data_IF_841353107869
#
_entry.id   IF_841353107869
#
_cell.length_a   1.000
_cell.length_b   1.000
_cell.length_c   1.000
_cell.angle_alpha   90.00
_cell.angle_beta   90.00
_cell.angle_gamma   90.00
#
_symmetry.space_group_name_H-M   'P 1'
#
loop_
_entity.id
_entity.type
_entity.pdbx_description
1 polymer ?
#
# COMPACT_ATOMS: atom_id res chain seq x y z
N UNK A 1 -22.17 8.38 33.34
CA UNK A 1 -20.75 8.17 32.98
C UNK A 1 -20.46 7.06 32.48
N UNK A 2 -21.03 5.43 32.75
CA UNK A 2 -21.09 4.25 32.15
C UNK A 2 -20.82 4.15 31.06
N UNK A 3 -21.70 4.83 30.31
CA UNK A 3 -21.78 4.87 28.50
C UNK A 3 -20.77 5.58 27.60
N UNK A 4 -20.25 6.27 28.57
CA UNK A 4 -19.22 7.10 27.55
C UNK A 4 -17.83 6.87 27.75
N UNK A 5 -17.68 5.47 29.11
CA UNK A 5 -16.75 5.04 29.08
C UNK A 5 -16.43 3.49 28.05
N UNK A 6 -17.37 3.16 27.86
CA UNK A 6 -17.40 2.05 26.48
C UNK A 6 -17.83 2.63 25.19
N UNK A 7 -18.28 4.24 24.65
CA UNK A 7 -17.95 4.59 23.42
C UNK A 7 -16.31 4.85 23.23
N UNK A 8 -16.17 5.35 24.50
CA UNK A 8 -14.07 6.10 24.39
C UNK A 8 -13.41 4.38 24.00
N UNK A 9 -13.91 3.50 24.45
CA UNK A 9 -12.87 1.80 24.31
C UNK A 9 -13.45 1.93 23.08
N UNK A 10 -14.21 1.72 22.63
CA UNK A 10 -14.88 1.30 21.03
C UNK A 10 -14.28 2.18 19.90
N UNK A 11 -13.98 3.38 20.15
CA UNK A 11 -13.41 4.46 19.44
C UNK A 11 -11.79 3.88 19.02
N UNK A 12 -11.40 3.80 20.46
CA UNK A 12 -10.10 3.50 20.62
C UNK A 12 -9.25 2.17 19.44
N UNK A 13 -10.50 1.21 20.03
CA UNK A 13 -10.01 0.14 19.27
C UNK A 13 -10.20 0.46 18.01
N UNK A 14 -11.12 1.01 16.92
CA UNK A 14 -10.89 0.68 15.95
C UNK A 14 -9.93 1.77 15.04
N UNK A 15 -8.85 2.70 15.81
CA UNK A 15 -8.43 3.65 15.72
C UNK A 15 -7.23 2.52 15.88
N UNK A 16 -7.20 1.34 16.29
CA UNK A 16 -6.01 0.49 16.21
C UNK A 16 -5.94 -0.47 14.98
N UNK A 17 -7.10 -0.82 14.05
CA UNK A 17 -7.25 -1.52 13.27
C UNK A 17 -7.46 -0.24 12.10
N UNK A 18 -7.49 0.96 11.98
CA UNK A 18 -7.22 1.31 10.97
C UNK A 18 -5.53 1.51 10.25
N UNK A 19 -6.02 0.36 9.31
CA UNK A 19 -4.80 -0.29 8.62
C UNK A 19 -4.06 1.00 8.31
N UNK A 20 -2.50 0.39 8.46
CA UNK A 20 -1.90 1.20 8.03
C UNK A 20 -1.81 0.88 6.29
N UNK A 21 -2.78 1.51 5.54
CA UNK A 21 -3.02 1.53 4.10
C UNK A 21 -1.41 1.41 3.52
N UNK A 22 -0.45 0.97 3.48
CA UNK A 22 0.74 0.32 2.57
C UNK A 22 0.43 0.60 1.52
N UNK A 23 0.67 2.23 0.94
CA UNK A 23 0.58 2.64 -0.33
C UNK A 23 1.75 2.50 -0.88
N UNK A 24 2.09 1.77 -2.03
CA UNK A 24 3.33 1.23 -2.81
C UNK A 24 3.63 1.96 -4.26
N UNK A 25 4.72 1.99 -4.30
CA UNK A 25 5.51 2.74 -5.63
C UNK A 25 6.95 2.13 -5.89
N UNK A 26 6.53 1.78 -6.98
CA UNK A 26 7.76 1.27 -7.76
C UNK A 26 9.02 2.37 -8.56
N UNK A 27 10.43 2.42 -7.72
CA UNK A 27 11.24 3.67 -7.66
C UNK A 27 12.11 3.28 -8.20
N UNK A 28 12.40 4.10 -9.40
CA UNK A 28 13.72 3.72 -10.33
C UNK A 28 14.44 5.36 -9.56
N UNK A 29 15.63 4.67 -9.43
CA UNK A 29 16.76 5.72 -8.54
C UNK A 29 16.51 6.43 -7.49
N UNK A 30 15.23 5.62 -6.54
CA UNK A 30 14.72 6.36 -6.02
C UNK A 30 13.33 7.64 -6.25
N UNK A 31 13.14 8.17 -7.40
CA UNK A 31 11.89 8.32 -7.96
C UNK A 31 10.74 7.53 -8.22
N UNK A 32 9.60 7.97 -7.96
CA UNK A 32 8.35 7.11 -8.39
C UNK A 32 8.45 7.19 -9.77
N UNK A 33 8.62 5.83 -10.56
CA UNK A 33 7.63 5.18 -12.18
C UNK A 33 6.56 5.21 -11.51
N UNK A 34 5.98 6.26 -12.17
CA UNK A 34 4.38 6.23 -12.36
C UNK A 34 3.72 5.29 -12.76
N UNK A 35 4.24 5.10 -14.04
CA UNK A 35 3.62 4.12 -15.56
C UNK A 35 4.01 2.75 -14.72
N UNK A 36 5.18 2.41 -14.11
CA UNK A 36 5.42 1.28 -13.51
C UNK A 36 4.53 0.72 -12.17
N UNK A 37 4.53 1.70 -10.91
CA UNK A 37 3.15 1.89 -10.31
C UNK A 37 2.05 1.49 -10.22
N UNK A 38 1.29 2.28 -11.63
CA UNK A 38 0.01 1.85 -12.56
C UNK A 38 -0.01 0.14 -12.60
N UNK A 39 0.33 0.05 -13.96
CA UNK A 39 0.70 -1.33 -14.14
C UNK A 39 1.10 -2.34 -13.53
N UNK A 40 2.49 -2.34 -12.06
CA UNK A 40 1.87 -3.22 -11.15
C UNK A 40 0.85 -3.45 -10.81
N UNK A 41 0.21 -2.04 -9.71
CA UNK A 41 -1.19 -2.19 -9.35
C UNK A 41 -2.31 -2.95 -9.89
N UNK A 42 -2.44 -2.37 -10.90
CA UNK A 42 -3.54 -2.97 -11.68
C UNK A 42 -3.65 -4.35 -12.18
N UNK A 43 -2.39 -4.77 -12.41
CA UNK A 43 -2.33 -5.43 -13.49
C UNK A 43 -1.37 -7.18 -12.44
N UNK A 44 -0.75 -6.64 -11.52
CA UNK A 44 -0.11 -7.92 -11.02
C UNK A 44 -0.97 -8.05 -9.69
N UNK A 45 -1.22 -7.19 -8.91
CA UNK A 45 -1.87 -7.04 -7.96
C UNK A 45 -3.38 -7.22 -7.29
N UNK A 46 -4.35 -6.67 -8.53
CA UNK A 46 -5.37 -6.24 -8.49
C UNK A 46 -5.64 -5.35 -7.81
N UNK A 47 -4.71 -4.34 -7.25
CA UNK A 47 -5.13 -3.49 -6.38
C UNK A 47 -5.78 -2.13 -7.03
N UNK A 48 -6.13 -1.20 -5.98
CA UNK A 48 -6.85 -0.21 -6.61
C UNK A 48 -5.73 1.28 -6.80
N UNK A 49 -5.19 1.79 -7.73
CA UNK A 49 -4.24 3.08 -8.18
C UNK A 49 -4.66 4.25 -7.62
N UNK A 50 -4.06 5.10 -6.99
CA UNK A 50 -4.63 6.38 -6.30
C UNK A 50 -3.75 7.61 -7.34
N UNK A 51 -4.92 8.01 -8.26
CA UNK A 51 -4.08 8.97 -9.26
C UNK A 51 -3.65 10.20 -8.13
N UNK A 52 -4.13 10.54 -7.24
CA UNK A 52 -3.58 12.09 -6.72
C UNK A 52 -2.42 11.77 -6.13
N UNK A 53 -2.45 10.83 -5.11
CA UNK A 53 -0.88 10.61 -4.90
C UNK A 53 0.01 9.22 -5.70
N UNK A 54 -0.73 8.70 -6.86
CA UNK A 54 0.58 8.12 -7.36
C UNK A 54 1.14 6.68 -6.95
N UNK A 55 0.14 6.03 -6.24
CA UNK A 55 0.24 4.91 -5.41
C UNK A 55 -0.41 3.82 -5.67
N UNK A 56 -0.15 2.74 -5.41
CA UNK A 56 -1.08 1.58 -5.28
C UNK A 56 -1.41 1.42 -3.80
N UNK A 57 -2.95 1.23 -3.77
CA UNK A 57 -3.57 1.07 -2.50
C UNK A 57 -3.94 -0.80 -2.63
N UNK A 58 -2.76 -1.29 -2.13
CA UNK A 58 -2.35 -2.45 -2.07
C UNK A 58 -3.28 -3.07 -0.54
N UNK A 59 -4.53 -2.99 -0.26
CA UNK A 59 -4.95 -3.68 0.71
C UNK A 59 -3.56 -4.64 1.44
N UNK A 60 -3.75 -4.38 2.89
CA UNK A 60 -2.51 -5.03 3.13
C UNK A 60 -2.17 -6.47 3.13
N UNK A 61 -2.20 -7.88 2.43
CA UNK A 61 -1.99 -8.62 2.73
C UNK A 61 -0.68 -8.81 2.10
N UNK A 62 0.41 -9.58 2.76
CA UNK A 62 1.88 -9.67 2.93
C UNK A 62 1.64 -10.11 1.35
N UNK A 63 1.01 -10.87 1.03
CA UNK A 63 1.03 -11.53 -0.37
C UNK A 63 0.85 -10.48 -1.80
N UNK A 64 0.21 -9.75 -1.68
CA UNK A 64 0.09 -8.61 -2.54
C UNK A 64 1.19 -7.89 -2.36
N UNK A 65 1.91 -7.33 -1.76
CA UNK A 65 2.66 -6.45 -1.19
C UNK A 65 4.58 -7.18 -1.90
N UNK A 66 4.35 -8.65 -1.71
CA UNK A 66 5.61 -9.05 -2.32
C UNK A 66 5.20 -9.20 -3.82
N UNK A 67 3.94 -9.93 -4.55
CA UNK A 67 3.91 -9.48 -6.01
C UNK A 67 4.31 -8.11 -6.30
N UNK A 68 3.51 -6.93 -6.10
CA UNK A 68 3.87 -5.64 -6.18
C UNK A 68 5.45 -5.68 -6.32
N UNK A 69 6.19 -5.74 -5.07
CA UNK A 69 7.43 -5.36 -5.48
C UNK A 69 8.74 -6.46 -6.32
N UNK A 70 7.64 -7.80 -6.59
CA UNK A 70 8.28 -8.49 -7.55
C UNK A 70 8.27 -7.86 -9.31
N UNK A 71 6.90 -7.19 -9.30
CA UNK A 71 6.54 -6.42 -10.50
C UNK A 71 7.16 -5.62 -10.77
N UNK A 72 7.46 -4.67 -9.81
CA UNK A 72 8.18 -3.26 -9.88
C UNK A 72 10.08 -3.91 -10.34
N UNK A 73 10.57 -5.19 -9.82
CA UNK A 73 11.64 -5.70 -10.23
C UNK A 73 11.96 -6.11 -11.35
N UNK A 74 11.20 -6.98 -12.15
CA UNK A 74 11.36 -7.35 -13.42
C UNK A 74 11.40 -6.49 -14.43
N UNK A 75 10.58 -5.23 -13.90
CA UNK A 75 10.32 -4.42 -15.22
C UNK A 75 11.48 -3.19 -15.28
N UNK A 76 11.73 -2.80 -14.33
CA UNK A 76 12.61 -1.70 -14.13
C UNK A 76 14.30 -2.37 -14.13
N UNK A 77 14.69 -3.32 -13.35
CA UNK A 77 15.74 -3.52 -13.10
C UNK A 77 16.56 -3.29 -12.08
N UNK A 78 15.84 -2.77 -11.26
CA UNK A 78 15.94 -1.94 -10.05
C UNK A 78 15.27 -2.20 -9.18
N UNK A 79 15.73 -2.34 -7.53
CA UNK A 79 15.19 -3.06 -6.41
C UNK A 79 14.01 -1.47 -5.98
N UNK A 80 13.18 -1.32 -5.86
CA UNK A 80 12.88 -0.47 -5.29
C UNK A 80 11.08 -0.32 -5.08
N UNK A 81 10.74 -1.11 -4.05
CA UNK A 81 9.50 -0.87 -3.83
C UNK A 81 9.34 0.06 -2.58
N UNK A 82 8.85 0.90 -2.38
CA UNK A 82 8.85 1.65 -1.09
C UNK A 82 8.01 0.85 0.12
N UNK A 83 7.05 -0.13 0.00
CA UNK A 83 6.23 -1.06 0.53
C UNK A 83 7.88 -1.98 1.50
N UNK A 84 8.09 -1.54 2.65
CA UNK A 84 8.79 -2.73 2.89
C UNK A 84 7.63 -3.91 3.98
N UNK A 85 8.83 -5.36 3.34
CA UNK A 85 7.73 -5.98 4.19
C UNK A 85 8.16 -6.31 5.40
#
# INVERSE_FOLDING_TARGET
>A
MQFHLLALLLTTLILLFASATSACKCLVHGVNDREQTEYCCLAHVHGQYDEDKKDCVAHSISEKLTKFSYCCWLRTGVVGSDCKH
#
